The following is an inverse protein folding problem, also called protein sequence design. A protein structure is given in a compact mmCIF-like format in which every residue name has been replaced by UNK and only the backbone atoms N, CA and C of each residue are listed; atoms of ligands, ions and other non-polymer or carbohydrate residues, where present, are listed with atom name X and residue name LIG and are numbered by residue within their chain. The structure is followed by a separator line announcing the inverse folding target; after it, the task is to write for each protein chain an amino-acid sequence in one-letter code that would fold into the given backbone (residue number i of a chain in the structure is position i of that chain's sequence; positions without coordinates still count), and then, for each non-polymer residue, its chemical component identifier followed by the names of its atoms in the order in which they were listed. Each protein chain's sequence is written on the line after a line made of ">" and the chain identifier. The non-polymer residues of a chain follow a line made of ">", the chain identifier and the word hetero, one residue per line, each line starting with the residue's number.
data_IF_601585843861
#
_entry.id   IF_601585843861
#
_cell.length_a   1.000
_cell.length_b   1.000
_cell.length_c   1.000
_cell.angle_alpha   90.00
_cell.angle_beta   90.00
_cell.angle_gamma   90.00
#
_symmetry.space_group_name_H-M   'P 1'
#
loop_
_entity.id
_entity.type
_entity.pdbx_description
1 polymer ?
#
# COMPACT_ATOMS: atom_id res chain seq x y z
N UNK A 1 -2.67 15.70 -23.72
CA UNK A 1 -1.75 14.26 -23.42
C UNK A 1 -3.22 13.71 -22.80
N UNK A 2 -3.64 12.60 -23.32
CA UNK A 2 -4.52 12.11 -23.35
C UNK A 2 -4.93 10.76 -22.20
N UNK A 3 -5.93 11.87 -21.41
CA UNK A 3 -6.30 10.37 -20.32
C UNK A 3 -6.47 9.49 -20.79
N UNK A 4 -5.86 8.61 -20.32
CA UNK A 4 -6.19 7.15 -20.44
C UNK A 4 -7.86 6.57 -19.96
N UNK A 5 -8.62 6.75 -20.12
CA UNK A 5 -9.62 6.73 -19.62
C UNK A 5 -9.52 4.61 -19.88
N UNK A 6 -9.33 3.85 -19.43
CA UNK A 6 -9.31 2.81 -19.42
C UNK A 6 -10.86 2.44 -18.78
N UNK A 7 -11.43 2.05 -19.98
CA UNK A 7 -13.25 2.35 -19.42
C UNK A 7 -13.37 1.20 -17.54
N UNK A 8 -13.37 2.33 -16.51
CA UNK A 8 -13.88 1.28 -15.32
C UNK A 8 -15.21 0.22 -15.88
N UNK A 9 -15.22 -0.53 -15.73
CA UNK A 9 -16.61 -1.07 -16.20
C UNK A 9 -16.71 -1.62 -14.95
N UNK A 10 -16.60 -1.42 -13.66
CA UNK A 10 -16.93 -1.30 -11.99
C UNK A 10 -16.41 0.07 -11.85
N UNK A 11 -16.98 0.64 -10.75
CA UNK A 11 -16.57 1.84 -9.61
C UNK A 11 -17.28 1.18 -8.67
N UNK A 12 -16.78 0.17 -7.93
CA UNK A 12 -16.67 0.09 -6.76
C UNK A 12 -16.65 0.83 -5.58
N UNK A 13 -15.03 1.29 -5.60
CA UNK A 13 -15.38 2.21 -4.96
C UNK A 13 -13.93 3.51 -5.18
N UNK A 14 -14.58 4.87 -4.80
CA UNK A 14 -13.35 5.95 -5.00
C UNK A 14 -12.06 5.23 -4.86
N UNK A 15 -11.94 4.53 -3.56
CA UNK A 15 -10.03 4.32 -3.27
C UNK A 15 -9.64 3.53 -4.27
N UNK A 16 -8.66 4.17 -4.53
CA UNK A 16 -7.26 3.69 -5.75
C UNK A 16 -6.11 3.01 -4.94
N UNK A 17 -6.33 2.07 -5.64
CA UNK A 17 -5.05 0.95 -5.39
C UNK A 17 -4.32 1.12 -6.84
N UNK A 18 -2.95 1.78 -6.56
CA UNK A 18 -1.66 1.35 -7.39
C UNK A 18 -0.09 0.84 -7.08
N UNK A 19 -0.28 -0.54 -8.11
CA UNK A 19 0.67 -1.12 -7.73
C UNK A 19 2.03 -0.78 -9.15
N UNK A 20 3.29 -1.12 -8.67
CA UNK A 20 4.11 -0.54 -9.49
C UNK A 20 4.63 -1.71 -11.28
N UNK A 21 4.48 -1.01 -12.19
CA UNK A 21 4.14 -1.87 -13.38
C UNK A 21 2.90 -3.29 -13.57
N UNK A 22 2.02 -2.82 -12.33
CA UNK A 22 0.60 -3.51 -12.68
C UNK A 22 -0.05 -2.35 -13.77
N UNK A 23 -0.29 -2.65 -14.82
CA UNK A 23 -1.65 -1.93 -15.57
C UNK A 23 -2.77 -2.33 -15.77
N UNK A 24 -2.81 -3.38 -15.08
CA UNK A 24 -4.46 -3.72 -14.93
C UNK A 24 -5.61 -3.15 -14.16
N UNK A 25 -6.15 -3.10 -14.63
CA UNK A 25 -7.53 -2.19 -13.74
C UNK A 25 -7.73 -3.00 -12.67
N UNK A 26 -7.28 -1.97 -11.62
CA UNK A 26 -7.50 -2.68 -9.99
C UNK A 26 -8.89 -1.89 -9.61
N UNK A 27 -10.11 -2.18 -9.56
CA UNK A 27 -10.91 -1.79 -8.58
C UNK A 27 -11.11 -1.73 -7.57
N UNK A 28 -11.29 -1.49 -6.11
CA UNK A 28 -11.10 -1.62 -4.87
C UNK A 28 -12.58 -1.91 -4.88
N UNK A 29 -12.97 -3.06 -4.16
CA UNK A 29 -14.30 -3.30 -3.35
C UNK A 29 -14.29 -3.45 -2.01
N UNK A 30 -13.27 -3.72 -1.18
CA UNK A 30 -13.54 -3.58 0.14
C UNK A 30 -12.46 -3.70 0.75
N UNK A 31 -12.11 -3.26 1.60
CA UNK A 31 -10.64 -2.87 2.55
C UNK A 31 -11.14 -3.45 4.33
N UNK A 32 -10.11 -3.69 4.84
CA UNK A 32 -9.90 -3.78 6.17
C UNK A 32 -8.15 -3.12 6.39
N UNK A 33 -8.11 -2.40 7.37
CA UNK A 33 -6.72 -1.58 7.81
C UNK A 33 -6.77 -1.59 9.45
N UNK A 34 -5.66 -2.47 9.92
CA UNK A 34 -4.86 -2.72 11.28
C UNK A 34 -3.87 -1.38 11.13
N UNK A 35 -3.85 -0.26 12.40
CA UNK A 35 -3.29 0.54 12.27
C UNK A 35 -2.94 1.15 13.82
N UNK A 36 -1.44 0.85 14.19
CA UNK A 36 -1.33 1.10 15.71
C UNK A 36 0.17 1.86 15.58
N UNK A 37 0.22 2.41 16.79
CA UNK A 37 1.78 3.56 17.08
C UNK A 37 2.90 2.12 17.74
N UNK A 38 3.71 2.51 16.98
CA UNK A 38 5.07 0.99 17.35
C UNK A 38 4.70 -0.25 16.43
N UNK A 39 3.65 -0.40 16.04
CA UNK A 39 3.41 -1.19 14.96
C UNK A 39 3.60 -0.96 13.57
N UNK A 40 4.02 -1.86 12.43
CA UNK A 40 3.36 -2.16 10.72
C UNK A 40 2.44 -2.04 10.20
N UNK A 41 1.52 -0.92 10.15
CA UNK A 41 0.54 -1.43 9.11
C UNK A 41 0.01 -2.30 8.36
N UNK A 42 -1.26 -2.88 8.58
CA UNK A 42 -1.77 -3.65 7.35
C UNK A 42 -2.70 -3.69 7.11
N UNK A 43 -3.10 -3.66 5.83
CA UNK A 43 -4.16 -3.41 4.83
C UNK A 43 -4.81 -4.69 4.35
N UNK A 44 -5.69 -5.25 4.36
CA UNK A 44 -6.34 -6.15 3.55
C UNK A 44 -7.01 -5.84 2.71
N UNK A 45 -6.74 -5.63 1.29
CA UNK A 45 -7.70 -4.61 -0.06
C UNK A 45 -8.39 -6.07 -0.88
N UNK A 46 -9.77 -5.98 -1.28
CA UNK A 46 -10.01 -6.57 -2.11
C UNK A 46 -10.61 -6.00 -3.67
N UNK A 47 -10.44 -6.51 -4.40
CA UNK A 47 -10.39 -5.68 -5.94
C UNK A 47 -10.76 -6.72 -6.86
N UNK A 48 -12.00 -5.88 -7.73
CA UNK A 48 -11.74 -7.15 -9.16
C UNK A 48 -10.89 -6.42 -10.19
N UNK A 49 -10.94 -7.39 -11.03
CA UNK A 49 -10.16 -6.95 -12.36
C UNK A 49 -10.78 -7.41 -13.74
N UNK A 50 -10.84 -6.99 -14.68
CA UNK A 50 -11.40 -7.43 -15.98
C UNK A 50 -10.31 -8.33 -16.32
N UNK A 51 -9.15 -8.28 -16.31
CA UNK A 51 -7.87 -9.17 -16.51
C UNK A 51 -8.52 -10.72 -15.36
N UNK A 52 -8.20 -11.66 -15.87
CA UNK A 52 -8.92 -12.85 -15.40
C UNK A 52 -7.75 -13.61 -14.66
N UNK A 53 -6.85 -13.58 -15.43
CA UNK A 53 -5.34 -14.25 -15.08
C UNK A 53 -4.21 -13.60 -14.11
N UNK A 54 -4.16 -12.61 -13.03
CA UNK A 54 -3.02 -11.77 -12.96
C UNK A 54 -2.12 -12.66 -12.44
N UNK A 55 -1.04 -12.70 -13.18
CA UNK A 55 0.24 -13.31 -12.37
C UNK A 55 0.40 -12.84 -10.83
N UNK A 56 0.71 -13.88 -9.97
CA UNK A 56 0.86 -13.23 -8.34
C UNK A 56 2.39 -12.35 -8.53
N UNK A 57 3.71 -12.59 -9.60
CA UNK A 57 4.79 -12.99 -9.38
C UNK A 57 4.78 -10.81 -9.95
N UNK A 58 4.11 -10.71 -10.14
CA UNK A 58 3.98 -9.24 -10.72
C UNK A 58 3.38 -8.42 -9.17
N UNK A 59 3.05 -8.90 -8.54
CA UNK A 59 2.16 -8.12 -7.37
C UNK A 59 3.27 -8.51 -6.36
N UNK A 60 3.95 -9.41 -5.61
CA UNK A 60 4.50 -9.65 -4.62
C UNK A 60 5.56 -8.72 -4.58
N UNK A 61 5.74 -8.04 -3.46
CA UNK A 61 6.95 -7.56 -2.89
C UNK A 61 7.17 -6.07 -3.80
N UNK A 62 6.07 -5.64 -4.59
CA UNK A 62 6.42 -4.51 -5.44
C UNK A 62 5.77 -3.21 -4.71
N UNK A 63 6.35 -1.89 -4.79
CA UNK A 63 6.12 -0.90 -4.26
C UNK A 63 4.78 -0.61 -4.77
N UNK A 64 3.76 -0.52 -4.00
CA UNK A 64 2.46 -0.23 -3.93
C UNK A 64 1.88 1.31 -3.21
N UNK A 65 0.89 1.96 -4.28
CA UNK A 65 0.18 2.90 -2.97
C UNK A 65 -1.22 2.85 -3.12
N UNK A 66 -2.18 3.23 -1.34
CA UNK A 66 -3.47 3.37 -1.79
C UNK A 66 -4.25 4.49 -0.98
N UNK A 67 -4.96 5.22 -1.69
CA UNK A 67 -5.54 6.43 -1.50
C UNK A 67 -6.78 6.42 -1.05
N UNK A 68 -7.06 7.05 0.18
CA UNK A 68 -8.47 7.31 0.73
C UNK A 68 -8.92 8.55 -0.09
N UNK A 69 -10.23 8.31 0.13
CA UNK A 69 -10.52 9.36 -1.08
C UNK A 69 -12.20 9.82 -0.36
N UNK A 70 -12.36 11.67 0.01
CA UNK A 70 -13.73 11.88 0.61
C UNK A 70 -14.81 11.16 -0.56
N UNK A 71 -16.39 10.64 -0.15
CA UNK A 71 -17.17 11.06 -1.15
C UNK A 71 -17.15 12.33 -2.06
N UNK A 72 -17.53 12.13 -3.41
CA UNK A 72 -17.75 13.38 -3.95
C UNK A 72 -19.00 14.13 -3.32
N UNK A 73 -18.74 15.39 -3.76
CA UNK A 73 -19.75 16.48 -3.53
C UNK A 73 -20.97 16.15 -4.50
N UNK A 74 -22.14 15.70 -3.70
CA UNK A 74 -23.38 16.28 -4.56
C UNK A 74 -23.83 17.65 -4.79
N UNK A 75 -23.37 18.10 -6.04
CA UNK A 75 -24.02 19.39 -6.27
C UNK A 75 -25.61 19.31 -6.85
N UNK A 76 -26.23 18.09 -6.77
CA UNK A 76 -27.93 18.01 -6.88
C UNK A 76 -28.16 18.44 -8.67
N UNK A 77 -27.20 18.23 -9.32
CA UNK A 77 -27.43 19.08 -11.32
C UNK A 77 -28.11 17.75 -11.73
N UNK A 78 -28.95 18.01 -12.14
CA UNK A 78 -29.00 16.64 -12.85
C UNK A 78 -28.20 15.92 -14.39
N UNK A 79 -27.26 15.04 -14.61
CA UNK A 79 -26.17 14.80 -15.02
C UNK A 79 -24.98 15.43 -15.14
N UNK A 80 -24.54 15.92 -13.96
CA UNK A 80 -23.17 16.50 -13.40
C UNK A 80 -22.72 15.34 -12.86
N UNK A 81 -21.71 14.79 -13.26
CA UNK A 81 -20.40 14.16 -12.73
C UNK A 81 -19.64 15.09 -11.78
N UNK A 82 -19.36 14.68 -10.65
CA UNK A 82 -18.20 15.38 -9.67
C UNK A 82 -17.05 15.26 -10.26
N UNK A 83 -15.45 15.89 -10.38
CA UNK A 83 -14.68 15.43 -10.43
C UNK A 83 -14.07 14.84 -9.44
N UNK A 84 -12.86 13.34 -9.56
CA UNK A 84 -12.71 12.67 -8.53
C UNK A 84 -11.56 13.78 -7.48
N UNK A 85 -12.53 13.40 -6.06
CA UNK A 85 -11.66 14.64 -5.14
C UNK A 85 -10.65 13.84 -4.85
N UNK A 86 -9.63 14.71 -4.65
CA UNK A 86 -8.30 14.65 -4.18
C UNK A 86 -8.01 13.73 -2.63
N UNK A 87 -7.33 13.16 -3.15
CA UNK A 87 -6.67 11.82 -1.88
C UNK A 87 -6.88 12.58 -0.44
N UNK A 88 -7.73 12.01 0.42
CA UNK A 88 -7.51 12.55 2.07
C UNK A 88 -6.49 12.13 2.51
N UNK A 89 -5.94 10.87 2.23
CA UNK A 89 -4.76 9.94 2.58
C UNK A 89 -3.95 8.84 1.38
N UNK A 90 -2.92 9.05 1.45
CA UNK A 90 -2.25 8.24 0.53
C UNK A 90 -1.02 7.71 1.74
N UNK A 91 -1.64 6.01 1.29
CA UNK A 91 -0.31 5.17 2.16
C UNK A 91 0.58 4.68 1.26
N UNK A 92 1.84 4.02 1.52
CA UNK A 92 2.70 3.54 0.74
C UNK A 92 3.56 2.59 1.21
N UNK A 93 3.63 1.45 0.57
CA UNK A 93 3.81 0.42 0.91
C UNK A 93 4.13 -0.72 -0.11
N UNK A 94 4.15 -2.05 0.49
CA UNK A 94 4.62 -2.80 -0.69
C UNK A 94 3.76 -4.11 -0.38
N UNK A 95 3.31 -5.05 -1.55
CA UNK A 95 2.09 -6.15 -1.47
C UNK A 95 2.92 -6.93 -1.13
N UNK A 96 2.73 -7.37 0.40
CA UNK A 96 3.29 -8.77 0.96
C UNK A 96 2.93 -10.31 0.78
N UNK A 97 1.53 -10.64 0.17
CA UNK A 97 0.75 -11.30 -0.18
C UNK A 97 -0.55 -11.08 -0.88
N UNK A 98 -0.70 -11.95 -2.14
CA UNK A 98 -1.43 -11.94 -3.23
C UNK A 98 -2.56 -13.74 -2.92
N UNK A 99 -3.48 -13.12 -3.43
CA UNK A 99 -4.52 -14.78 -3.79
C UNK A 99 -5.73 -13.92 -4.57
N UNK A 100 -5.77 -14.70 -5.80
CA UNK A 100 -7.13 -15.09 -6.59
C UNK A 100 -8.83 -15.41 -5.33
N UNK A 101 -9.60 -15.00 -5.13
CA UNK A 101 -10.54 -15.49 -4.15
C UNK A 101 -12.03 -16.02 -5.03
N UNK A 102 -12.13 -15.44 -6.42
CA UNK A 102 -13.38 -16.12 -7.34
C UNK A 102 -13.44 -15.54 -8.44
N UNK A 103 -13.61 -16.40 -9.39
CA UNK A 103 -13.52 -15.58 -11.12
C UNK A 103 -15.32 -15.52 -11.10
N UNK A 104 -15.62 -14.93 -12.41
CA UNK A 104 -16.71 -14.76 -13.35
C UNK A 104 -15.95 -14.98 -14.85
N UNK A 105 -17.26 -14.68 -15.85
CA UNK A 105 -17.21 -14.69 -17.11
C UNK A 105 -15.83 -13.76 -17.35
N UNK A 106 -16.66 -12.05 -16.59
CA UNK A 106 -16.54 -10.73 -17.03
C UNK A 106 -15.17 -10.29 -15.99
N UNK A 107 -15.11 -11.22 -14.61
CA UNK A 107 -14.51 -10.18 -13.67
C UNK A 107 -13.59 -11.54 -13.30
N UNK A 108 -12.54 -10.70 -12.55
CA UNK A 108 -11.96 -12.05 -11.51
C UNK A 108 -12.01 -10.87 -10.04
N UNK A 109 -12.17 -11.24 -8.90
CA UNK A 109 -11.98 -10.82 -7.94
C UNK A 109 -10.62 -11.42 -6.58
N UNK A 110 -9.92 -10.38 -6.63
CA UNK A 110 -8.32 -10.98 -5.82
C UNK A 110 -8.69 -10.32 -4.15
N UNK A 111 -7.18 -10.67 -3.45
CA UNK A 111 -6.64 -10.13 -2.67
C UNK A 111 -5.30 -10.19 -2.19
N UNK A 112 -5.15 -8.63 -2.08
CA UNK A 112 -3.89 -8.08 -1.29
C UNK A 112 -3.59 -7.98 0.32
N UNK A 113 -2.34 -7.96 0.72
CA UNK A 113 -2.03 -7.70 1.99
C UNK A 113 -0.85 -6.45 1.48
N UNK A 114 -1.17 -5.64 1.82
CA UNK A 114 -0.72 -3.92 1.91
C UNK A 114 0.27 -3.78 3.05
N UNK A 115 1.13 -3.42 3.21
CA UNK A 115 1.94 -3.37 4.03
C UNK A 115 2.95 -2.40 3.77
N UNK A 116 4.10 -1.73 5.22
CA UNK A 116 4.98 -0.74 4.94
C UNK A 116 6.31 -2.05 5.09
N UNK A 117 7.48 -1.30 4.02
CA UNK A 117 8.61 -1.75 3.76
C UNK A 117 9.18 -2.40 4.79
N UNK A 118 9.14 -1.48 6.25
CA UNK A 118 9.60 -1.86 7.15
C UNK A 118 9.06 -3.21 8.22
N UNK A 119 7.63 -3.19 7.88
CA UNK A 119 7.18 -4.84 7.70
C UNK A 119 8.12 -6.36 7.11
N UNK A 120 8.52 -6.18 6.64
CA UNK A 120 9.17 -7.06 5.79
C UNK A 120 10.93 -7.28 6.98
N UNK A 121 11.21 -6.39 7.56
CA UNK A 121 12.43 -7.01 8.54
C UNK A 121 11.84 -8.16 9.03
N UNK A 122 10.88 -8.33 9.75
CA UNK A 122 10.51 -9.50 10.34
C UNK A 122 10.29 -10.53 9.46
N UNK A 123 10.53 -10.74 8.32
CA UNK A 123 10.90 -12.22 7.52
C UNK A 123 12.07 -12.90 7.96
N UNK A 124 13.11 -12.09 8.10
CA UNK A 124 14.74 -12.35 8.17
C UNK A 124 15.39 -12.35 9.57
N UNK A 125 15.80 -13.36 9.94
CA UNK A 125 16.67 -13.35 11.60
C UNK A 125 17.92 -12.96 11.35
N UNK A 126 18.56 -11.88 12.51
CA UNK A 126 20.30 -12.41 12.44
C UNK A 126 20.67 -12.11 13.23
N UNK A 127 21.61 -12.88 13.81
CA UNK A 127 22.55 -12.70 14.67
C UNK A 127 23.84 -11.77 14.44
N UNK A 128 24.05 -10.63 15.59
CA UNK A 128 24.90 -9.61 15.69
C UNK A 128 25.22 -9.36 16.98
N UNK A 129 26.31 -8.50 17.33
CA UNK A 129 26.62 -7.69 18.40
C UNK A 129 26.97 -6.49 18.05
N UNK A 130 26.42 -5.35 18.76
CA UNK A 130 26.64 -4.14 18.95
C UNK A 130 27.53 -3.66 19.78
N UNK A 131 28.18 -2.74 19.93
CA UNK A 131 29.17 -2.40 20.69
C UNK A 131 29.18 -1.29 20.69
N UNK A 132 29.36 -0.11 21.99
CA UNK A 132 30.00 0.99 21.76
C UNK A 132 28.55 1.54 21.47
N UNK A 133 27.29 1.86 21.29
CA UNK A 133 26.72 1.97 20.71
C UNK A 133 24.99 2.23 21.17
N UNK A 134 24.52 3.13 21.03
CA UNK A 134 22.79 3.25 21.52
C UNK A 134 22.05 2.87 20.73
N UNK A 135 20.34 2.79 21.65
CA UNK A 135 19.65 2.27 20.96
C UNK A 135 19.34 2.60 19.72
N UNK A 136 18.85 4.00 19.99
CA UNK A 136 18.98 4.80 18.13
C UNK A 136 20.21 4.01 16.86
N UNK A 137 21.12 4.32 17.55
CA UNK A 137 22.27 3.89 16.43
C UNK A 137 22.25 2.80 16.04
N UNK A 138 21.95 1.60 16.91
CA UNK A 138 21.28 0.18 16.34
C UNK A 138 20.43 0.40 15.68
N UNK A 139 19.06 1.11 15.82
CA UNK A 139 18.17 0.71 14.46
C UNK A 139 18.01 1.33 13.25
N UNK A 140 19.06 2.61 13.64
CA UNK A 140 19.47 3.38 12.37
C UNK A 140 20.53 2.26 11.61
N UNK A 141 21.63 1.63 12.21
CA UNK A 141 22.35 0.57 11.56
C UNK A 141 21.84 -0.62 10.88
N UNK A 142 20.47 -1.01 11.44
CA UNK A 142 19.57 -1.71 11.16
C UNK A 142 18.99 -1.45 9.59
N UNK A 143 18.09 -0.56 10.29
CA UNK A 143 17.42 0.43 9.18
C UNK A 143 18.39 0.83 7.23
N UNK A 144 19.28 0.70 7.87
CA UNK A 144 20.29 1.72 6.75
C UNK A 144 20.67 0.09 6.01
N UNK A 145 20.92 -0.91 6.39
CA UNK A 145 21.82 -2.28 6.33
C UNK A 145 20.62 -2.99 4.92
N UNK A 146 18.68 -2.71 5.63
CA UNK A 146 18.21 -3.19 4.78
C UNK A 146 17.33 -2.15 3.78
N UNK A 147 18.44 -1.33 3.35
CA UNK A 147 18.12 -0.25 2.25
C UNK A 147 17.29 0.91 2.59
N UNK A 148 17.01 0.95 3.80
CA UNK A 148 16.29 2.27 4.50
C UNK A 148 17.29 3.70 4.27
N UNK A 149 16.84 4.64 3.34
CA UNK A 149 17.51 5.83 3.17
C UNK A 149 16.88 6.87 3.95
N UNK A 150 17.18 7.98 4.04
CA UNK A 150 17.64 8.64 4.93
C UNK A 150 16.03 9.88 5.39
N UNK A 151 15.69 9.69 3.67
CA UNK A 151 13.82 10.08 3.60
C UNK A 151 12.98 8.57 4.11
N UNK A 152 13.35 7.71 4.34
CA UNK A 152 12.54 6.75 4.48
C UNK A 152 12.42 6.64 6.37
N UNK A 153 13.11 7.18 7.33
CA UNK A 153 12.63 7.28 8.64
C UNK A 153 13.42 8.66 9.09
N UNK A 154 13.08 8.92 9.92
CA UNK A 154 13.41 10.39 11.21
C UNK A 154 13.52 9.76 12.86
N UNK A 155 14.46 10.52 13.17
CA UNK A 155 14.65 10.50 14.79
C UNK A 155 14.39 12.05 15.53
N UNK A 156 13.18 12.10 15.73
CA UNK A 156 12.97 13.17 16.47
C UNK A 156 12.92 12.58 18.02
N UNK A 157 14.21 12.71 18.71
CA UNK A 157 14.52 12.04 20.40
C UNK A 157 14.52 13.30 21.04
N UNK A 158 13.87 13.32 22.33
CA UNK A 158 13.97 14.06 23.22
C UNK A 158 15.03 14.32 24.24
N UNK A 159 15.15 12.96 24.57
CA UNK A 159 15.91 12.07 25.15
C UNK A 159 17.70 11.89 25.08
N UNK A 160 18.44 11.87 25.62
CA UNK A 160 19.96 11.53 25.09
C UNK A 160 20.02 10.04 25.81
N UNK A 161 20.44 8.69 24.78
CA UNK A 161 20.63 7.78 24.65
C UNK A 161 21.80 7.18 24.70
N UNK A 162 22.15 6.67 26.32
CA UNK A 162 23.32 5.83 26.73
C UNK A 162 24.19 4.93 25.56
N UNK A 163 25.45 5.17 25.59
CA UNK A 163 25.84 3.85 24.38
C UNK A 163 26.30 2.50 25.43
#
# INVERSE_FOLDING_TARGET
>A
MLIDAAHRFFDHSRHTLSIRDVTAPLDVLAFTGDEALSQPFAYRIEFTSTDLDLPADSFLCKDASFSLRAPPEQLGIPGYTPPLAPPLRTLYGTISRFSLLAMSRDESRYKVTFVPRLKLLGLARQYRIYQNQSVPQIVEQVLRRNEFEGQDFLFELTREYPQ
#
